data_IF_000680060623
#
_entry.id   IF_000680060623
#
_cell.length_a   1.000
_cell.length_b   1.000
_cell.length_c   1.000
_cell.angle_alpha   90.00
_cell.angle_beta   90.00
_cell.angle_gamma   90.00
#
_symmetry.space_group_name_H-M   'P 1'
#
loop_
_entity.id
_entity.type
_entity.pdbx_description
1 polymer ?
#
# COMPACT_ATOMS: atom_id res chain seq x y z
N UNK A 1 -1.30 4.10 11.60
CA UNK A 1 -0.33 2.58 10.67
C UNK A 1 -1.01 1.26 11.47
N UNK A 2 -1.15 0.99 9.75
CA UNK A 2 -1.52 -0.88 10.01
C UNK A 2 0.08 -1.50 9.42
N UNK A 3 -0.03 -2.45 9.92
CA UNK A 3 1.60 -3.52 9.66
C UNK A 3 0.94 -4.96 8.98
N UNK A 4 1.36 -5.59 8.20
CA UNK A 4 0.92 -6.62 7.80
C UNK A 4 1.97 -7.81 8.52
N UNK A 5 3.15 -7.22 8.73
CA UNK A 5 3.79 -8.24 9.41
C UNK A 5 4.78 -7.40 11.04
N UNK A 6 4.18 -8.25 11.49
CA UNK A 6 4.54 -7.76 13.01
C UNK A 6 5.80 -8.91 13.93
N UNK A 7 6.65 -8.44 14.48
CA UNK A 7 7.04 -9.14 15.10
C UNK A 7 7.18 -8.86 16.71
N UNK A 8 6.65 -9.46 17.50
CA UNK A 8 5.75 -9.73 18.86
C UNK A 8 7.05 -10.46 19.92
N UNK A 9 7.34 -10.12 20.85
CA UNK A 9 7.76 -10.92 22.29
C UNK A 9 7.45 -10.50 23.02
N UNK A 10 7.22 -11.60 24.04
CA UNK A 10 6.96 -10.98 25.77
C UNK A 10 7.64 -10.01 26.68
N UNK A 11 8.71 -9.62 25.68
CA UNK A 11 9.39 -8.41 26.10
C UNK A 11 9.20 -6.94 25.94
N UNK A 12 8.36 -7.16 24.87
CA UNK A 12 7.82 -5.56 24.55
C UNK A 12 6.73 -6.03 23.33
N UNK A 13 5.63 -4.35 23.16
CA UNK A 13 5.22 -5.00 22.12
C UNK A 13 5.82 -4.94 20.70
N UNK A 14 6.89 -4.58 20.46
CA UNK A 14 7.89 -4.92 19.08
C UNK A 14 8.95 -5.11 19.08
N UNK A 15 9.65 -6.15 17.98
CA UNK A 15 10.73 -6.22 17.88
C UNK A 15 11.21 -4.84 17.57
N UNK A 16 12.55 -4.97 18.65
CA UNK A 16 13.79 -4.02 18.58
C UNK A 16 15.38 -4.47 19.32
N UNK A 17 16.62 -4.26 18.27
CA UNK A 17 17.78 -4.35 18.62
C UNK A 17 17.70 -3.23 19.16
N UNK A 18 18.43 -3.48 20.45
CA UNK A 18 18.84 -1.90 21.43
C UNK A 18 19.70 -1.78 20.31
N UNK A 19 20.37 -0.49 21.16
CA UNK A 19 21.56 0.53 20.13
C UNK A 19 22.89 -0.45 19.86
N UNK A 20 23.26 -0.88 21.00
CA UNK A 20 24.45 -1.88 21.27
C UNK A 20 24.48 -2.92 20.01
N UNK A 21 22.82 -3.52 19.90
CA UNK A 21 22.68 -4.83 18.93
C UNK A 21 22.68 -4.21 17.65
N UNK A 22 21.91 -2.88 17.53
CA UNK A 22 21.88 -2.35 16.09
C UNK A 22 23.41 -1.68 15.75
N UNK A 23 23.99 -0.92 16.39
CA UNK A 23 25.34 -1.09 15.81
C UNK A 23 26.52 -2.19 15.38
N UNK A 24 25.69 -3.37 16.21
CA UNK A 24 26.78 -4.95 15.43
C UNK A 24 25.94 -4.98 14.06
N UNK A 25 25.29 -4.81 14.39
CA UNK A 25 24.20 -5.31 12.96
C UNK A 25 24.59 -4.67 12.05
N UNK A 26 24.32 -3.09 11.60
CA UNK A 26 24.79 -2.14 10.90
C UNK A 26 26.09 -2.79 10.14
N UNK A 27 27.32 -2.94 11.40
CA UNK A 27 28.66 -3.33 10.97
C UNK A 27 28.59 -4.53 9.58
N UNK A 28 27.70 -5.82 9.84
CA UNK A 28 27.48 -6.77 9.54
C UNK A 28 26.85 -6.26 8.28
N UNK A 29 25.75 -5.92 8.18
CA UNK A 29 24.82 -6.20 7.30
C UNK A 29 24.20 -4.49 6.87
N UNK A 30 25.35 -3.58 6.12
CA UNK A 30 24.86 -1.95 6.07
C UNK A 30 23.77 -1.72 5.17
N UNK A 31 23.07 -2.65 4.91
CA UNK A 31 21.63 -2.66 4.18
C UNK A 31 20.55 -2.06 5.21
N UNK A 32 21.01 -2.30 6.72
CA UNK A 32 19.83 -2.27 7.43
C UNK A 32 20.13 -0.78 7.84
N UNK A 33 21.54 0.10 7.31
CA UNK A 33 21.44 1.68 7.80
C UNK A 33 20.33 2.31 6.44
N UNK A 34 20.46 1.68 5.41
CA UNK A 34 19.66 2.55 4.22
C UNK A 34 17.93 2.41 4.84
N UNK A 35 17.53 3.34 4.83
CA UNK A 35 16.09 3.79 4.71
C UNK A 35 15.46 3.26 3.60
N UNK A 36 14.75 2.33 3.23
CA UNK A 36 13.92 1.53 2.30
C UNK A 36 12.80 2.49 2.06
N UNK A 37 13.08 3.69 0.63
CA UNK A 37 12.42 4.62 0.26
C UNK A 37 10.63 4.23 0.13
N UNK A 38 10.43 3.11 0.22
CA UNK A 38 9.50 2.26 0.03
C UNK A 38 8.72 2.05 1.69
N UNK A 39 9.62 1.65 2.49
CA UNK A 39 9.02 0.87 3.78
C UNK A 39 9.10 1.63 4.68
N UNK A 40 8.54 2.40 5.39
CA UNK A 40 8.36 3.16 6.96
C UNK A 40 8.54 2.12 8.19
N UNK A 41 9.77 1.67 8.58
CA UNK A 41 10.02 0.96 9.66
C UNK A 41 10.23 1.62 11.23
N UNK A 42 9.35 1.13 12.08
CA UNK A 42 9.34 1.80 13.30
C UNK A 42 10.25 1.73 13.96
N UNK A 43 10.86 2.32 14.03
CA UNK A 43 12.13 2.96 14.88
C UNK A 43 13.26 1.79 14.08
N UNK A 44 14.22 1.16 15.05
CA UNK A 44 15.22 -0.11 14.18
C UNK A 44 14.32 -1.31 14.13
N UNK A 45 13.04 -1.31 14.20
CA UNK A 45 12.51 -2.77 13.80
C UNK A 45 12.68 -3.32 12.44
N UNK A 46 11.99 -4.72 12.41
CA UNK A 46 11.94 -5.25 11.40
C UNK A 46 10.33 -4.91 11.07
N UNK A 47 9.57 -4.18 11.46
CA UNK A 47 8.25 -3.89 11.51
C UNK A 47 8.29 -2.41 10.57
N UNK A 48 7.41 -2.81 9.68
CA UNK A 48 7.13 -1.60 8.64
C UNK A 48 5.57 -1.07 8.74
N UNK A 49 4.99 -0.29 9.02
CA UNK A 49 3.65 0.32 8.73
C UNK A 49 3.36 1.00 7.51
N UNK A 50 2.58 1.10 6.76
CA UNK A 50 1.71 2.20 6.29
C UNK A 50 0.59 2.98 6.51
N UNK A 51 0.75 4.46 6.48
CA UNK A 51 -0.35 5.42 6.58
C UNK A 51 -1.94 5.01 5.38
N UNK A 52 -2.81 4.74 6.17
CA UNK A 52 -4.07 4.66 5.37
C UNK A 52 -4.56 5.66 4.82
N UNK A 53 -5.19 5.36 3.49
CA UNK A 53 -5.17 6.31 2.68
C UNK A 53 -4.07 7.32 1.50
N UNK A 54 -2.79 7.13 2.20
CA UNK A 54 -2.10 7.60 1.91
C UNK A 54 -1.01 6.70 1.00
N UNK A 55 -0.33 5.35 1.52
CA UNK A 55 0.71 4.58 0.80
C UNK A 55 -0.22 3.18 0.36
N UNK A 56 0.83 2.83 -0.32
CA UNK A 56 -0.33 1.42 -0.75
C UNK A 56 -0.07 0.26 0.12
N UNK A 57 -0.72 -1.18 0.22
CA UNK A 57 -0.74 -1.89 1.18
C UNK A 57 0.57 -2.85 0.88
N UNK A 58 1.10 -3.54 1.76
CA UNK A 58 2.53 -4.60 1.72
C UNK A 58 2.40 -5.76 0.56
N UNK A 59 2.91 -5.75 -0.28
CA UNK A 59 3.28 -6.43 -1.79
C UNK A 59 4.27 -7.54 -1.02
N UNK A 60 4.16 -8.58 -1.43
CA UNK A 60 5.20 -9.99 -1.59
C UNK A 60 6.44 -9.38 -1.13
N UNK A 61 7.04 -8.66 -2.45
CA UNK A 61 8.22 -8.14 -2.03
C UNK A 61 8.57 -7.15 -0.55
N UNK A 62 7.73 -6.41 0.28
CA UNK A 62 7.63 -5.70 1.32
C UNK A 62 7.94 -6.63 2.50
N UNK A 63 7.00 -7.66 2.42
CA UNK A 63 7.04 -8.67 3.11
C UNK A 63 8.48 -9.28 3.46
N UNK A 64 8.66 -9.89 2.24
CA UNK A 64 10.27 -10.10 1.92
C UNK A 64 11.21 -9.53 2.65
N UNK A 65 11.26 -8.22 2.36
CA UNK A 65 12.43 -7.04 2.97
C UNK A 65 12.11 -6.97 4.41
N UNK A 66 10.68 -6.94 4.80
CA UNK A 66 10.82 -7.10 6.55
C UNK A 66 11.12 -8.81 7.15
N UNK A 67 10.82 -9.72 6.05
CA UNK A 67 11.53 -11.24 7.02
C UNK A 67 12.91 -10.95 7.33
N UNK A 68 13.87 -10.54 5.71
CA UNK A 68 14.81 -10.19 5.63
C UNK A 68 15.67 -9.64 6.69
N UNK A 69 15.21 -8.51 7.14
CA UNK A 69 15.36 -7.44 8.31
C UNK A 69 15.24 -7.94 9.48
N UNK A 70 14.25 -8.77 9.28
CA UNK A 70 14.17 -9.52 11.05
C UNK A 70 15.34 -11.14 11.02
N UNK A 71 15.60 -11.35 10.21
CA UNK A 71 16.55 -12.19 10.14
C UNK A 71 18.10 -11.78 10.13
N UNK A 72 18.12 -10.89 9.47
CA UNK A 72 19.27 -10.06 9.93
C UNK A 72 19.90 -8.91 11.12
N UNK A 73 18.61 -8.82 11.74
CA UNK A 73 18.63 -8.17 13.50
C UNK A 73 18.44 -10.03 14.61
N UNK A 74 17.77 -10.44 14.26
CA UNK A 74 17.50 -11.52 14.94
C UNK A 74 19.14 -12.62 15.58
N UNK A 75 19.89 -12.04 14.67
CA UNK A 75 21.24 -13.21 14.73
C UNK A 75 22.03 -12.24 16.28
N UNK A 76 21.60 -11.14 16.34
CA UNK A 76 22.30 -9.95 17.20
C UNK A 76 21.87 -10.26 18.44
N UNK A 77 19.97 -10.39 18.22
CA UNK A 77 19.02 -10.18 19.82
C UNK A 77 19.64 -11.58 20.60
N UNK A 78 19.85 -10.99 21.90
CA UNK A 78 20.15 -11.75 22.83
C UNK A 78 18.89 -12.41 23.34
N UNK A 79 17.86 -11.61 23.71
CA UNK A 79 16.77 -12.37 24.68
C UNK A 79 16.24 -13.32 23.78
N UNK A 80 16.65 -13.71 21.56
CA UNK A 80 15.57 -14.59 21.60
C UNK A 80 17.33 -15.62 20.98
N UNK A 81 17.61 -15.91 21.93
CA UNK A 81 18.66 -16.89 21.14
C UNK A 81 18.11 -18.29 22.31
N UNK A 82 17.89 -19.11 21.36
CA UNK A 82 17.70 -20.48 21.81
C UNK A 82 16.01 -20.34 22.13
N UNK A 83 15.16 -19.34 21.58
CA UNK A 83 13.81 -19.18 21.02
C UNK A 83 13.43 -19.94 20.21
N UNK A 84 12.50 -20.34 20.06
CA UNK A 84 12.17 -21.10 18.92
C UNK A 84 11.45 -19.89 18.08
N UNK A 85 11.52 -19.71 16.83
CA UNK A 85 10.55 -18.59 16.09
C UNK A 85 9.29 -18.99 15.40
N UNK A 86 8.29 -19.09 15.76
CA UNK A 86 7.24 -19.49 14.97
C UNK A 86 5.98 -17.99 13.66
N UNK A 87 6.52 -19.10 12.64
CA UNK A 87 6.28 -17.73 11.58
C UNK A 87 4.39 -18.23 11.36
N UNK A 88 3.60 -17.34 11.82
CA UNK A 88 2.27 -16.99 11.45
C UNK A 88 1.85 -16.23 10.53
N UNK A 89 1.52 -16.99 8.91
CA UNK A 89 1.38 -16.11 8.30
C UNK A 89 -0.72 -16.24 7.84
N UNK A 90 -0.78 -15.31 8.11
CA UNK A 90 -2.59 -15.36 7.73
C UNK A 90 -2.38 -15.27 6.00
N UNK A 91 -3.73 -15.93 5.88
CA UNK A 91 -3.80 -15.52 4.21
C UNK A 91 -5.07 -14.97 4.01
N UNK A 92 -4.74 -13.42 4.19
CA UNK A 92 -5.29 -12.25 3.94
C UNK A 92 -5.78 -11.85 2.51
N UNK A 93 -6.93 -12.77 2.02
CA UNK A 93 -7.50 -12.57 1.12
C UNK A 93 -8.15 -11.35 0.14
N UNK A 94 -8.07 -10.86 1.24
CA UNK A 94 -8.99 -9.68 0.77
C UNK A 94 -9.15 -8.22 1.64
N UNK A 95 -7.50 -7.71 1.64
CA UNK A 95 -7.46 -6.94 2.47
C UNK A 95 -6.31 -6.13 1.43
N UNK A 96 -6.23 -5.50 0.50
CA UNK A 96 -5.51 -4.50 -0.06
C UNK A 96 -6.23 -2.97 0.47
N UNK A 97 -5.34 -2.39 1.37
CA UNK A 97 -5.48 -1.02 1.88
C UNK A 97 -6.49 -0.29 1.00
N UNK A 98 -6.82 -0.54 -0.43
CA UNK A 98 -7.35 0.25 -1.02
C UNK A 98 -8.70 -0.58 -2.08
N UNK A 99 -9.60 -1.42 -1.22
CA UNK A 99 -10.58 -2.29 -1.80
C UNK A 99 -11.38 -0.92 -1.58
N UNK A 100 -11.89 0.01 -2.30
CA UNK A 100 -12.92 1.16 -2.70
C UNK A 100 -13.77 0.47 -3.92
N UNK A 101 -14.84 0.04 -3.53
CA UNK A 101 -15.89 0.05 -4.78
C UNK A 101 -16.07 1.33 -5.29
N UNK A 102 -15.84 0.49 -6.90
CA UNK A 102 -16.47 1.65 -7.92
C UNK A 102 -18.65 2.37 -7.83
N UNK A 103 -18.98 1.34 -6.79
CA UNK A 103 -20.07 1.99 -6.58
C UNK A 103 -20.59 3.02 -5.89
N UNK A 104 -19.13 2.98 -4.53
CA UNK A 104 -19.46 4.76 -3.67
C UNK A 104 -18.57 5.48 -4.34
N UNK A 105 -18.17 5.53 -5.68
CA UNK A 105 -18.18 6.79 -6.74
C UNK A 105 -19.91 7.38 -6.96
N UNK A 106 -19.42 8.67 -6.96
CA UNK A 106 -20.26 9.61 -7.91
C UNK A 106 -20.47 10.26 -9.08
N UNK A 107 -20.72 10.66 -9.62
CA UNK A 107 -21.21 10.88 -11.44
C UNK A 107 -19.95 12.34 -11.56
N UNK A 108 -20.77 12.86 -10.57
CA UNK A 108 -20.16 14.75 -10.62
C UNK A 108 -19.10 15.29 -10.05
N UNK A 109 -18.84 16.40 -10.32
CA UNK A 109 -17.33 17.11 -9.43
C UNK A 109 -18.01 17.65 -8.17
N UNK A 110 -17.24 17.17 -7.15
CA UNK A 110 -17.63 18.01 -5.80
C UNK A 110 -18.15 16.84 -4.97
N UNK A 111 -18.57 15.19 -5.35
CA UNK A 111 -19.40 14.48 -5.23
C UNK A 111 -19.04 13.52 -4.45
N UNK A 112 -19.19 12.80 -4.14
CA UNK A 112 -18.87 11.49 -3.08
C UNK A 112 -17.71 10.69 -3.82
N UNK A 113 -16.23 10.77 -3.42
CA UNK A 113 -15.15 9.75 -4.00
C UNK A 113 -14.39 8.89 -2.55
N UNK A 114 -14.70 7.71 -2.27
CA UNK A 114 -14.12 7.36 -1.45
C UNK A 114 -12.36 7.26 -1.35
N UNK A 115 -11.60 7.78 -2.48
CA UNK A 115 -10.10 7.82 -2.31
C UNK A 115 -9.41 9.90 -2.82
N UNK A 116 -8.56 9.96 -2.29
CA UNK A 116 -7.72 10.66 -2.71
C UNK A 116 -6.70 10.71 -4.52
N UNK A 117 -6.44 9.66 -4.68
CA UNK A 117 -6.17 8.92 -5.82
C UNK A 117 -6.62 7.53 -6.30
N UNK A 118 -5.85 7.02 -7.63
CA UNK A 118 -6.28 5.90 -8.23
C UNK A 118 -5.11 5.35 -8.39
N UNK A 119 -4.21 4.50 -8.28
CA UNK A 119 -3.01 3.80 -8.99
C UNK A 119 -2.87 2.64 -9.22
N UNK A 120 -2.63 2.48 -10.58
CA UNK A 120 -3.14 1.25 -11.80
C UNK A 120 -2.01 1.09 -12.51
N UNK A 121 -1.75 -0.06 -13.05
CA UNK A 121 -0.49 -0.75 -13.95
C UNK A 121 -0.98 -0.76 -14.90
N UNK A 122 -0.72 0.41 -16.27
CA UNK A 122 -1.22 0.56 -17.40
C UNK A 122 -0.50 -0.93 -18.36
N UNK A 123 -1.45 -1.01 -19.83
CA UNK A 123 -1.19 -2.00 -20.85
C UNK A 123 0.50 -1.67 -21.06
N UNK A 124 1.44 -0.88 -20.89
CA UNK A 124 2.82 -0.63 -21.01
C UNK A 124 3.35 -1.54 -19.99
N UNK A 125 2.58 -2.07 -18.62
CA UNK A 125 3.45 -2.16 -17.23
C UNK A 125 4.21 -1.06 -16.54
N UNK A 126 3.53 0.32 -16.97
CA UNK A 126 3.72 1.58 -16.17
C UNK A 126 2.95 1.60 -15.02
N UNK A 127 3.33 1.52 -13.82
CA UNK A 127 2.60 2.40 -12.47
C UNK A 127 1.96 3.84 -13.21
N UNK A 128 0.86 4.11 -13.13
CA UNK A 128 0.30 5.22 -12.96
C UNK A 128 -0.66 5.79 -12.20
N UNK A 129 -0.74 6.92 -11.43
CA UNK A 129 -1.36 7.12 -10.33
C UNK A 129 -2.05 8.83 -10.92
N UNK A 130 -3.67 8.79 -10.70
CA UNK A 130 -4.37 9.64 -11.01
C UNK A 130 -4.92 10.14 -9.55
N UNK A 131 -4.64 11.83 -9.54
CA UNK A 131 -5.36 12.14 -8.35
C UNK A 131 -6.89 12.51 -8.37
N UNK A 132 -7.96 12.18 -7.47
CA UNK A 132 -9.33 12.23 -7.51
C UNK A 132 -9.49 13.87 -6.99
N UNK A 133 -8.82 14.41 -6.76
CA UNK A 133 -8.90 15.44 -6.47
C UNK A 133 -8.58 16.76 -7.67
N UNK A 134 -9.20 18.06 -7.78
CA UNK A 134 -8.76 19.01 -8.57
C UNK A 134 -7.40 19.92 -8.07
N UNK A 135 -6.21 19.92 -8.53
CA UNK A 135 -5.18 20.29 -7.90
C UNK A 135 -5.31 22.09 -8.16
N UNK A 136 -5.47 22.38 -9.50
CA UNK A 136 -5.68 23.26 -9.68
C UNK A 136 -7.12 23.75 -10.49
N UNK A 137 -7.05 24.94 -11.29
CA UNK A 137 -8.19 25.44 -11.75
C UNK A 137 -9.42 25.97 -10.97
N UNK A 138 -10.54 26.22 -11.40
CA UNK A 138 -11.74 26.32 -10.90
C UNK A 138 -12.50 25.84 -9.86
N UNK A 139 -12.11 24.34 -10.14
CA UNK A 139 -12.57 23.57 -9.45
C UNK A 139 -11.67 22.70 -8.26
N UNK A 140 -10.59 23.46 -7.46
CA UNK A 140 -8.84 23.34 -7.14
C UNK A 140 -9.94 22.61 -5.77
N UNK A 141 -9.38 21.69 -5.18
CA UNK A 141 -10.27 20.99 -3.76
C UNK A 141 -10.79 20.08 -4.04
N UNK A 142 -12.21 20.29 -5.01
CA UNK A 142 -13.11 19.98 -4.82
C UNK A 142 -12.92 17.99 -5.53
N UNK A 143 -13.27 16.96 -5.75
CA UNK A 143 -13.29 15.74 -5.87
C UNK A 143 -14.10 15.55 -7.30
N UNK A 144 -13.24 14.84 -8.12
CA UNK A 144 -13.50 14.17 -9.43
C UNK A 144 -14.14 13.31 -9.29
N UNK A 145 -15.99 12.86 -9.68
CA UNK A 145 -16.79 12.49 -10.15
C UNK A 145 -16.08 11.39 -11.39
N UNK A 146 -17.09 10.24 -11.44
CA UNK A 146 -16.12 9.09 -12.26
C UNK A 146 -16.20 9.96 -13.73
N UNK A 147 -17.33 11.35 -14.08
CA UNK A 147 -17.56 11.99 -15.76
C UNK A 147 -15.65 12.35 -15.77
N UNK A 148 -15.55 12.70 -14.58
CA UNK A 148 -14.26 13.64 -15.13
C UNK A 148 -13.30 12.49 -15.02
N UNK A 149 -13.12 11.63 -14.27
CA UNK A 149 -12.05 10.35 -14.00
C UNK A 149 -11.89 9.46 -15.91
N UNK A 150 -13.61 9.53 -15.99
CA UNK A 150 -13.23 8.79 -17.56
C UNK A 150 -12.73 9.73 -18.45
N UNK A 151 -12.51 11.08 -18.58
CA UNK A 151 -12.06 12.09 -19.86
C UNK A 151 -10.34 11.88 -19.41
N UNK A 152 -9.68 11.40 -18.08
CA UNK A 152 -8.44 11.45 -17.57
C UNK A 152 -7.29 10.02 -18.04
N UNK A 153 -8.82 8.96 -18.09
CA UNK A 153 -8.41 7.89 -18.41
C UNK A 153 -8.72 7.98 -19.77
N UNK A 154 -9.04 8.52 -21.09
CA UNK A 154 -9.55 8.82 -22.37
C UNK A 154 -10.25 7.73 -22.39
N UNK A 155 -11.19 7.32 -21.77
CA UNK A 155 -11.89 6.30 -22.07
C UNK A 155 -13.58 6.70 -22.55
N UNK A 156 -13.75 6.94 -24.06
CA UNK A 156 -14.73 7.22 -24.30
C UNK A 156 -16.34 7.33 -23.81
N UNK A 157 -16.88 8.17 -23.92
CA UNK A 157 -18.24 8.40 -23.07
C UNK A 157 -19.27 9.44 -23.59
N UNK A 158 -20.36 8.73 -23.87
CA UNK A 158 -21.46 9.58 -24.51
C UNK A 158 -22.03 10.66 -23.52
N UNK A 159 -22.33 11.95 -23.69
CA UNK A 159 -22.72 12.93 -23.07
C UNK A 159 -24.07 12.58 -21.91
N UNK A 160 -24.63 11.44 -22.74
CA UNK A 160 -26.01 11.20 -21.67
C UNK A 160 -26.32 10.17 -20.97
N UNK A 161 -24.67 9.46 -20.68
CA UNK A 161 -24.28 8.50 -19.59
C UNK A 161 -25.01 8.37 -18.84
N UNK A 162 -25.66 7.59 -17.93
CA UNK A 162 -26.28 7.30 -16.64
C UNK A 162 -25.06 7.02 -15.31
N UNK A 163 -25.38 7.05 -14.29
CA UNK A 163 -23.94 6.13 -13.28
C UNK A 163 -24.03 5.25 -13.05
N UNK A 164 -24.62 4.30 -13.55
CA UNK A 164 -24.90 2.53 -13.58
C UNK A 164 -23.89 2.01 -14.76
N UNK A 165 -24.37 2.77 -16.40
CA UNK A 165 -23.63 2.60 -17.23
C UNK A 165 -22.30 2.84 -17.13
N UNK A 166 -22.29 4.20 -16.34
CA UNK A 166 -20.88 4.83 -16.46
C UNK A 166 -19.90 3.51 -15.14
N UNK A 167 -20.49 3.27 -14.42
CA UNK A 167 -19.65 2.43 -13.31
C UNK A 167 -19.32 1.23 -13.78
N UNK A 168 -20.37 0.56 -14.67
CA UNK A 168 -20.57 -0.57 -15.41
C UNK A 168 -19.13 -0.73 -16.38
N UNK A 169 -18.94 0.29 -17.04
CA UNK A 169 -17.63 0.71 -18.15
C UNK A 169 -16.61 0.97 -17.97
N UNK A 170 -16.38 1.42 -16.45
CA UNK A 170 -14.88 1.72 -15.89
C UNK A 170 -14.57 0.62 -14.93
N UNK A 171 -15.45 -0.61 -14.81
CA UNK A 171 -15.42 -1.25 -13.82
C UNK A 171 -14.25 -2.58 -14.48
N UNK A 172 -14.53 -1.97 -15.82
CA UNK A 172 -13.81 -3.38 -17.07
C UNK A 172 -12.05 -2.51 -17.06
N UNK A 173 -11.84 -0.86 -16.73
CA UNK A 173 -10.57 -0.35 -16.94
C UNK A 173 -9.65 -0.83 -15.51
N UNK A 174 -8.51 -0.92 -16.15
CA UNK A 174 -7.25 -1.66 -15.06
C UNK A 174 -7.30 -0.95 -13.57
N UNK A 175 -7.70 0.81 -14.09
CA UNK A 175 -7.49 1.57 -12.68
C UNK A 175 -8.89 1.07 -11.66
N UNK A 176 -9.77 0.56 -12.20
CA UNK A 176 -11.01 0.10 -11.08
C UNK A 176 -11.23 -1.20 -11.04
N UNK A 177 -10.48 -2.42 -11.70
CA UNK A 177 -10.17 -3.87 -11.58
C UNK A 177 -9.64 -3.75 -10.05
N UNK A 178 -9.96 -4.74 -9.11
CA UNK A 178 -9.19 -5.07 -8.05
C UNK A 178 -7.94 -5.70 -8.61
N UNK A 179 -6.90 -5.04 -8.27
CA UNK A 179 -4.81 -5.90 -8.61
C UNK A 179 -5.30 -7.07 -8.14
N UNK A 180 -5.86 -7.75 -8.25
CA UNK A 180 -5.51 -9.20 -8.40
C UNK A 180 -4.22 -9.99 -9.65
N UNK A 181 -3.87 -9.01 -9.86
CA UNK A 181 -2.82 -9.46 -10.78
C UNK A 181 -1.56 -10.97 -10.78
N UNK A 182 -1.25 -11.50 -9.34
CA UNK A 182 -0.91 -12.83 -9.00
C UNK A 182 -1.66 -13.78 -9.70
N UNK A 183 -1.23 -13.52 -11.29
CA UNK A 183 -1.29 -15.31 -11.42
C UNK A 183 -0.04 -15.90 -10.80
N UNK A 184 -0.26 -17.29 -10.40
CA UNK A 184 0.61 -17.92 -10.11
C UNK A 184 1.09 -19.23 -11.05
#
# INVERSE_FOLDING_TARGET
MISDFIVQHPSGPLFSPSDAEYGKAVKKFPSLSSCDDVLIYIGNSATAGINVGIEGYFDNGTILSQFERFFQFIYFKQDFKGHDIVVVVDNAHTHSAREYSINEFSKGIGTKCPVDSIDYVDHTGKLVSISCRFTTGEYRGKTKGLLQLTKELKVPVRHSINLVELRALLAQHPAFQTISNWKY
#
